data_IF_023937115087
#
_entry.id   IF_023937115087
#
_cell.length_a   1.000
_cell.length_b   1.000
_cell.length_c   1.000
_cell.angle_alpha   90.00
_cell.angle_beta   90.00
_cell.angle_gamma   90.00
#
_symmetry.space_group_name_H-M   'P 1'
#
loop_
_entity.id
_entity.type
_entity.pdbx_description
1 polymer ?
#
# COMPACT_ATOMS: atom_id res chain seq x y z
N UNK A 1 -26.14 6.40 8.76
CA UNK A 1 -25.11 6.54 7.93
C UNK A 1 -23.60 6.52 7.90
N UNK A 2 -23.02 5.60 8.60
CA UNK A 2 -21.47 5.47 8.34
C UNK A 2 -21.01 5.54 6.93
N UNK A 3 -20.00 7.03 6.81
CA UNK A 3 -19.79 7.50 5.54
C UNK A 3 -18.71 6.14 5.69
N UNK A 4 -18.75 5.66 4.36
CA UNK A 4 -17.61 3.86 3.83
C UNK A 4 -16.59 5.22 3.57
N UNK A 5 -15.53 3.98 4.36
CA UNK A 5 -14.35 4.56 4.11
C UNK A 5 -13.28 4.87 2.92
N UNK A 6 -12.87 5.95 2.51
CA UNK A 6 -12.29 6.38 1.19
C UNK A 6 -11.55 5.44 0.06
N UNK A 7 -10.62 4.98 1.33
CA UNK A 7 -9.35 4.18 0.65
C UNK A 7 -9.80 2.48 1.45
N UNK A 8 -9.57 1.46 0.49
CA UNK A 8 -9.49 0.33 0.85
C UNK A 8 -7.72 -0.14 0.66
N UNK A 9 -7.02 -0.19 1.41
CA UNK A 9 -5.55 -1.03 1.69
C UNK A 9 -5.95 -2.38 1.09
N UNK A 10 -5.20 -2.72 0.14
CA UNK A 10 -5.10 -4.13 -0.49
C UNK A 10 -3.77 -4.46 0.16
N UNK A 11 -3.58 -5.61 1.58
CA UNK A 11 -2.21 -5.66 1.51
C UNK A 11 -1.97 -7.54 1.11
N UNK A 12 -1.51 -8.02 -0.26
CA UNK A 12 -1.35 -9.27 -0.01
C UNK A 12 -0.13 -9.78 0.80
N UNK A 13 -0.11 -11.00 1.54
CA UNK A 13 0.91 -11.23 2.60
C UNK A 13 1.11 -12.39 2.46
N UNK A 14 2.66 -13.14 1.99
CA UNK A 14 2.81 -14.46 1.97
C UNK A 14 4.69 -14.69 1.97
N UNK A 15 4.71 -15.12 3.30
CA UNK A 15 6.03 -15.71 3.97
C UNK A 15 6.70 -14.31 4.65
N UNK A 16 5.82 -13.21 5.00
CA UNK A 16 6.39 -11.84 5.26
C UNK A 16 6.34 -10.99 6.60
N UNK A 17 6.33 -12.20 7.61
CA UNK A 17 6.41 -12.03 8.99
C UNK A 17 7.72 -10.79 9.56
N UNK A 18 9.03 -11.29 8.26
CA UNK A 18 10.41 -10.67 8.95
C UNK A 18 9.82 -9.01 8.87
N UNK A 19 9.13 -8.73 7.88
CA UNK A 19 9.06 -7.26 7.08
C UNK A 19 7.33 -6.83 7.77
N UNK A 20 6.36 -7.57 7.85
CA UNK A 20 4.85 -7.36 8.16
C UNK A 20 4.94 -6.23 9.13
N UNK A 21 5.62 -6.40 10.45
CA UNK A 21 5.40 -5.46 11.55
C UNK A 21 5.69 -4.35 10.90
N UNK A 22 6.64 -3.67 10.43
CA UNK A 22 7.37 -2.48 9.85
C UNK A 22 6.62 -1.95 8.97
N UNK A 23 5.86 -2.74 7.73
CA UNK A 23 5.15 -2.58 6.88
C UNK A 23 3.43 -2.07 7.57
N UNK A 24 3.24 -2.64 8.64
CA UNK A 24 2.32 -2.74 9.71
C UNK A 24 1.97 -1.55 10.03
N UNK A 25 2.99 -0.96 10.90
CA UNK A 25 4.00 0.52 11.54
C UNK A 25 3.17 1.28 10.33
N UNK A 26 3.93 1.49 9.30
CA UNK A 26 3.87 2.90 8.64
C UNK A 26 2.41 3.04 8.19
N UNK A 27 1.47 1.88 7.77
CA UNK A 27 0.06 2.15 7.63
C UNK A 27 -0.73 2.60 8.56
N UNK A 28 -0.46 2.06 9.95
CA UNK A 28 -0.76 3.32 11.16
C UNK A 28 -0.32 4.24 11.27
N UNK A 29 0.98 4.44 10.57
CA UNK A 29 1.20 5.97 10.99
C UNK A 29 0.42 7.25 10.25
N UNK A 30 -0.45 6.45 9.31
CA UNK A 30 -0.86 7.50 8.10
C UNK A 30 -1.34 8.58 8.48
N UNK A 31 -1.50 9.83 8.39
CA UNK A 31 -2.16 11.24 8.89
C UNK A 31 -3.25 11.00 8.49
N UNK A 32 -3.85 10.31 7.25
CA UNK A 32 -5.42 10.47 6.73
C UNK A 32 -5.97 8.74 7.99
N UNK A 33 -6.64 9.30 8.04
CA UNK A 33 -7.54 8.79 9.16
C UNK A 33 -8.45 7.46 8.48
N UNK A 34 -8.91 8.03 7.58
CA UNK A 34 -10.23 7.47 7.05
C UNK A 34 -10.10 6.32 5.91
N UNK A 35 -9.51 5.25 5.95
CA UNK A 35 -9.57 4.04 5.63
C UNK A 35 -9.57 2.92 6.21
N UNK A 36 -9.93 1.56 5.74
CA UNK A 36 -9.65 0.12 5.70
C UNK A 36 -8.74 -0.76 5.20
N UNK A 37 -8.16 -1.72 5.59
CA UNK A 37 -7.20 -2.49 5.53
C UNK A 37 -7.66 -3.84 4.71
N UNK A 38 -7.39 -4.01 3.67
CA UNK A 38 -7.84 -5.69 3.43
C UNK A 38 -6.87 -6.43 3.58
N UNK A 39 -5.99 -7.09 4.45
CA UNK A 39 -5.17 -8.00 4.48
C UNK A 39 -5.20 -9.65 4.26
N UNK A 40 -5.04 -9.82 2.99
CA UNK A 40 -4.88 -11.37 2.46
C UNK A 40 -3.53 -12.35 2.83
N UNK A 41 -3.55 -13.25 3.45
CA UNK A 41 -2.56 -14.38 3.26
C UNK A 41 -2.94 -14.92 2.86
N UNK A 42 -1.58 -15.32 1.67
CA UNK A 42 -2.07 -16.28 0.36
C UNK A 42 -1.23 -17.69 1.06
N UNK A 43 -2.12 -17.85 2.44
CA UNK A 43 -1.05 -19.09 2.41
C UNK A 43 -0.03 -19.09 3.34
N UNK A 44 0.59 -18.25 4.42
CA UNK A 44 2.11 -18.76 4.43
C UNK A 44 1.95 -19.53 4.99
N UNK A 45 3.58 -20.47 5.05
CA UNK A 45 4.29 -21.49 6.12
C UNK A 45 4.89 -20.87 7.83
N UNK A 46 4.93 -19.55 7.55
CA UNK A 46 5.55 -18.75 8.73
C UNK A 46 4.72 -18.20 9.26
N UNK A 47 4.77 -17.25 11.00
CA UNK A 47 3.67 -16.88 11.49
C UNK A 47 3.24 -15.68 11.24
N UNK A 48 3.21 -15.37 9.50
CA UNK A 48 2.80 -13.78 9.05
C UNK A 48 1.18 -13.80 9.07
N UNK A 49 0.46 -15.23 9.79
CA UNK A 49 -0.94 -15.24 9.48
C UNK A 49 -1.50 -14.65 11.36
N UNK A 50 -0.54 -15.33 12.09
CA UNK A 50 -0.74 -14.67 13.50
C UNK A 50 -0.19 -13.57 13.39
N UNK A 51 0.31 -12.71 13.48
CA UNK A 51 0.89 -10.93 13.14
C UNK A 51 -0.07 -10.65 12.60
N UNK A 52 -1.45 -11.24 11.21
CA UNK A 52 -2.26 -10.63 11.01
C UNK A 52 -3.64 -10.67 11.83
N UNK A 53 -4.01 -11.50 12.48
CA UNK A 53 -4.84 -12.16 13.50
C UNK A 53 -4.52 -11.07 14.55
N UNK A 54 -3.47 -10.65 15.17
CA UNK A 54 -3.11 -9.95 16.46
C UNK A 54 -3.29 -8.49 15.67
N UNK A 55 -3.28 -8.02 14.53
CA UNK A 55 -3.41 -7.15 14.25
C UNK A 55 -4.65 -6.39 13.78
N UNK A 56 -5.62 -7.96 13.43
CA UNK A 56 -6.97 -7.07 12.86
C UNK A 56 -7.64 -6.90 14.65
N UNK A 57 -7.12 -7.92 15.67
CA UNK A 57 -7.44 -7.78 16.84
C UNK A 57 -7.82 -6.50 17.73
N UNK A 58 -6.45 -5.66 17.19
CA UNK A 58 -6.33 -4.48 17.85
C UNK A 58 -6.68 -3.04 17.19
N UNK A 59 -7.08 -3.13 15.87
CA UNK A 59 -7.35 -2.27 14.94
C UNK A 59 -8.72 -2.79 14.03
N UNK A 60 -10.19 -1.90 14.43
CA UNK A 60 -11.22 -1.96 14.07
C UNK A 60 -11.58 -1.72 12.23
N UNK A 61 -10.58 -1.01 11.75
CA UNK A 61 -9.98 -1.28 10.05
C UNK A 61 -9.52 -1.99 9.10
N UNK A 62 -8.86 -3.06 10.04
CA UNK A 62 -8.33 -4.39 8.94
C UNK A 62 -9.25 -5.56 9.49
N UNK A 63 -8.83 -6.04 8.67
CA UNK A 63 -9.71 -7.37 7.93
C UNK A 63 -9.05 -8.32 7.29
N UNK A 64 -8.80 -9.20 7.95
CA UNK A 64 -7.81 -10.29 7.61
C UNK A 64 -8.57 -12.00 6.97
N UNK A 65 -7.85 -12.14 6.00
CA UNK A 65 -8.73 -13.45 5.28
C UNK A 65 -7.30 -14.48 4.71
N UNK A 66 -7.21 -15.48 4.55
CA UNK A 66 -6.55 -16.87 4.60
C UNK A 66 -7.00 -17.38 3.84
N UNK A 67 -5.96 -17.79 2.43
CA UNK A 67 -6.23 -18.60 1.58
C UNK A 67 -5.58 -19.19 1.18
N UNK A 68 -5.63 -20.57 0.31
CA UNK A 68 -4.63 -21.30 -0.16
C UNK A 68 -3.64 -20.71 -1.41
N UNK A 69 -2.14 -21.14 -1.27
CA UNK A 69 -1.35 -20.59 -2.11
C UNK A 69 -1.97 -20.42 -3.80
N UNK A 70 -1.86 -19.46 -4.24
CA UNK A 70 -2.81 -18.98 -5.24
C UNK A 70 -1.58 -17.88 -5.86
N UNK A 71 -1.06 -17.23 -5.41
CA UNK A 71 -0.23 -15.82 -6.05
C UNK A 71 -0.28 -14.73 -5.31
N UNK A 72 0.18 -13.58 -5.49
CA UNK A 72 0.03 -12.44 -5.34
C UNK A 72 -1.20 -11.93 -5.82
N UNK A 73 -1.63 -12.29 -7.31
CA UNK A 73 -2.63 -11.40 -8.13
C UNK A 73 -3.89 -12.00 -7.71
N UNK A 74 -4.21 -13.43 -7.15
CA UNK A 74 -5.30 -14.05 -6.89
C UNK A 74 -5.61 -13.27 -5.81
N UNK A 75 -4.79 -13.16 -4.66
CA UNK A 75 -5.12 -12.54 -3.22
C UNK A 75 -4.90 -11.17 -3.29
N UNK A 76 -5.01 -10.12 -3.88
CA UNK A 76 -5.19 -9.09 -4.63
C UNK A 76 -6.54 -8.59 -5.43
N UNK A 77 -6.86 -9.65 -6.09
CA UNK A 77 -7.91 -9.88 -6.67
C UNK A 77 -9.75 -10.13 -5.26
N UNK A 78 -8.88 -11.03 -4.43
CA UNK A 78 -9.95 -10.92 -3.39
C UNK A 78 -9.68 -10.27 -2.49
N UNK A 79 -9.13 -9.76 -2.08
CA UNK A 79 -8.77 -7.70 -1.23
C UNK A 79 -9.53 -7.34 -2.16
N UNK A 80 -9.59 -7.22 -3.44
CA UNK A 80 -10.22 -6.34 -4.22
C UNK A 80 -11.79 -6.31 -3.66
N UNK A 81 -12.63 -7.73 -3.99
CA UNK A 81 -13.63 -8.14 -3.67
C UNK A 81 -14.06 -8.16 -2.64
N UNK A 82 -13.32 -7.67 -1.25
CA UNK A 82 -14.06 -7.32 -0.16
C UNK A 82 -13.97 -6.05 0.32
N UNK A 83 -13.13 -5.07 -0.57
CA UNK A 83 -12.92 -3.83 -0.15
C UNK A 83 -14.13 -2.83 -0.55
N UNK A 84 -14.83 -1.77 0.69
CA UNK A 84 -15.40 -1.23 0.79
C UNK A 84 -15.45 0.30 0.39
N UNK A 85 -14.18 0.71 -0.13
CA UNK A 85 -13.67 1.70 -0.25
C UNK A 85 -13.41 2.36 -1.58
N UNK A 86 -13.87 3.64 -1.60
CA UNK A 86 -14.17 4.07 -3.33
C UNK A 86 -12.66 4.33 -3.84
N UNK A 87 -11.82 4.12 -3.38
CA UNK A 87 -10.02 4.23 -3.58
C UNK A 87 -9.12 2.70 -3.40
N UNK A 88 -8.46 2.32 -4.22
CA UNK A 88 -7.79 0.82 -3.72
C UNK A 88 -6.44 1.51 -3.63
N UNK A 89 -5.75 1.34 -2.34
CA UNK A 89 -4.57 1.62 -2.03
C UNK A 89 -3.52 0.35 -2.08
N UNK A 90 -2.86 0.08 -2.84
CA UNK A 90 -1.68 -1.17 -2.97
C UNK A 90 -0.08 -0.83 -1.59
N UNK A 91 0.23 -2.25 -1.20
CA UNK A 91 1.31 -2.02 -0.70
C UNK A 91 1.23 -3.53 -0.58
N UNK A 92 2.48 -3.69 -1.03
CA UNK A 92 3.67 -5.53 -0.46
C UNK A 92 3.90 -4.82 1.04
N UNK A 93 4.01 -6.57 1.55
CA UNK A 93 3.55 -6.52 2.87
C UNK A 93 5.30 -6.26 3.44
N UNK A 94 6.51 -6.14 2.86
CA UNK A 94 7.76 -6.06 2.81
C UNK A 94 8.18 -4.54 2.70
N UNK A 95 6.94 -3.52 2.06
CA UNK A 95 7.29 -1.96 1.95
C UNK A 95 7.01 -1.03 3.43
N UNK A 96 7.66 0.11 3.15
CA UNK A 96 7.52 1.01 4.10
C UNK A 96 6.48 2.00 3.24
N UNK A 97 5.57 2.85 3.66
CA UNK A 97 4.58 3.96 3.48
C UNK A 97 5.35 5.16 4.48
N UNK A 98 5.52 6.28 3.17
CA UNK A 98 5.24 7.97 3.62
C UNK A 98 3.97 8.28 4.28
N UNK A 99 4.28 8.61 5.61
CA UNK A 99 2.90 9.08 6.64
C UNK A 99 1.92 9.43 5.87
N UNK A 100 2.83 10.37 5.11
CA UNK A 100 1.71 11.83 4.25
C UNK A 100 0.90 11.15 2.88
N UNK A 101 1.28 9.61 2.69
CA UNK A 101 0.84 8.88 1.18
C UNK A 101 -0.48 9.30 0.98
N UNK A 102 -1.13 8.75 2.28
CA UNK A 102 -2.61 8.37 1.66
C UNK A 102 -3.41 10.10 1.74
N UNK A 103 -2.79 11.00 2.10
CA UNK A 103 -3.81 11.62 2.25
C UNK A 103 -3.19 12.91 1.06
N UNK A 104 -2.39 12.64 0.42
CA UNK A 104 -1.75 13.76 -0.65
C UNK A 104 -2.39 12.76 -1.75
N UNK A 105 -2.52 11.29 -2.02
CA UNK A 105 -2.92 10.89 -3.11
C UNK A 105 -4.46 11.02 -3.27
N UNK A 106 -5.23 11.02 -1.91
CA UNK A 106 -6.54 11.29 -1.86
C UNK A 106 -7.09 13.15 -2.92
N UNK A 107 -5.92 13.70 -2.00
CA UNK A 107 -5.88 14.85 -2.56
C UNK A 107 -6.35 15.41 -4.09
N UNK A 108 -4.73 14.81 -4.39
CA UNK A 108 -5.10 14.50 -5.68
C UNK A 108 -6.18 13.90 -6.56
N UNK A 109 -6.47 12.61 -6.40
CA UNK A 109 -7.43 11.94 -6.84
C UNK A 109 -8.90 13.12 -6.98
N UNK A 110 -8.88 13.66 -5.55
CA UNK A 110 -10.17 14.58 -5.72
C UNK A 110 -10.22 15.64 -6.31
N UNK A 111 -9.15 16.11 -6.70
CA UNK A 111 -8.78 17.19 -7.17
C UNK A 111 -9.35 17.26 -9.01
N UNK A 112 -8.92 16.11 -9.08
CA UNK A 112 -8.78 15.95 -10.87
C UNK A 112 -9.82 14.61 -11.13
N UNK A 113 -10.97 14.56 -11.18
CA UNK A 113 -11.74 12.92 -11.27
C UNK A 113 -11.37 12.71 -12.41
N UNK A 114 -10.50 13.05 -13.23
CA UNK A 114 -10.27 12.32 -14.63
C UNK A 114 -8.77 11.23 -14.28
N UNK A 115 -8.23 11.53 -13.20
CA UNK A 115 -7.36 11.04 -12.54
C UNK A 115 -7.65 8.96 -12.60
N UNK A 116 -7.19 8.22 -12.98
CA UNK A 116 -7.49 6.68 -12.58
C UNK A 116 -7.07 5.96 -11.90
N UNK A 117 -5.48 6.62 -11.76
CA UNK A 117 -4.04 6.16 -10.83
C UNK A 117 -3.47 7.51 -10.15
N UNK A 118 -3.08 6.93 -9.19
CA UNK A 118 -1.77 8.29 -8.83
C UNK A 118 -0.58 7.01 -8.60
N UNK A 119 0.43 7.63 -8.22
CA UNK A 119 1.48 7.02 -7.39
C UNK A 119 2.75 7.87 -6.64
N UNK A 120 3.67 7.49 -6.23
CA UNK A 120 4.63 8.13 -5.62
C UNK A 120 6.24 7.64 -6.00
N UNK A 121 7.40 8.57 -5.65
CA UNK A 121 8.46 8.03 -5.60
C UNK A 121 8.77 7.21 -4.81
N UNK A 122 9.47 6.11 -5.50
CA UNK A 122 10.01 4.90 -4.35
C UNK A 122 11.55 5.26 -3.60
N UNK A 123 11.89 4.26 -3.03
CA UNK A 123 13.53 4.38 -2.11
C UNK A 123 13.32 2.79 -1.84
N UNK A 124 14.96 2.05 -2.33
CA UNK A 124 15.11 1.18 -2.19
C UNK A 124 15.98 1.35 -0.53
N UNK A 125 15.48 0.10 0.49
CA UNK A 125 15.84 -0.13 1.78
C UNK A 125 16.20 -1.33 2.09
N UNK A 126 16.95 -1.56 3.11
CA UNK A 126 17.90 -0.42 3.62
C UNK A 126 19.28 -0.26 3.08
N UNK A 127 19.53 0.77 2.44
CA UNK A 127 20.64 0.98 1.06
C UNK A 127 21.95 0.19 1.13
N UNK A 128 22.38 -0.67 2.51
CA UNK A 128 23.57 -0.94 2.28
C UNK A 128 23.63 -2.60 1.61
N UNK A 129 22.55 -3.08 1.35
CA UNK A 129 21.70 -4.31 0.45
C UNK A 129 21.34 -3.76 -0.95
N UNK A 130 21.65 -3.00 -1.15
CA UNK A 130 20.66 -2.61 -2.92
C UNK A 130 21.69 -2.77 -3.90
N UNK A 131 21.42 -3.03 -5.04
CA UNK A 131 22.19 -3.47 -5.71
C UNK A 131 21.86 -2.42 -6.94
N UNK A 132 23.11 -2.40 -7.76
CA UNK A 132 22.90 -1.74 -9.24
C UNK A 132 21.80 -1.36 -9.95
N UNK A 133 21.39 -2.80 -10.33
CA UNK A 133 20.06 -2.70 -10.46
C UNK A 133 18.91 -2.67 -10.33
N UNK A 134 18.72 -2.42 -8.96
CA UNK A 134 17.72 -1.75 -7.66
C UNK A 134 17.76 -0.16 -8.05
N UNK A 135 19.11 0.00 -7.91
CA UNK A 135 19.00 1.71 -8.00
C UNK A 135 19.07 2.49 -9.08
N UNK A 136 18.98 1.40 -10.95
CA UNK A 136 19.00 1.97 -12.15
C UNK A 136 17.29 1.93 -11.87
N UNK A 137 16.49 0.59 -11.37
CA UNK A 137 15.35 0.98 -12.03
C UNK A 137 14.19 2.14 -10.64
N UNK A 138 14.97 2.14 -9.46
CA UNK A 138 14.34 3.44 -8.68
C UNK A 138 14.64 5.05 -9.80
N UNK A 139 16.21 5.22 -9.80
CA UNK A 139 16.30 6.14 -10.37
C UNK A 139 14.91 6.51 -11.98
N UNK A 140 15.30 5.17 -12.27
CA UNK A 140 14.02 5.23 -14.09
C UNK A 140 12.38 5.30 -13.22
N UNK A 141 11.97 4.41 -12.45
CA UNK A 141 10.56 5.25 -11.82
C UNK A 141 10.09 6.17 -11.30
N UNK A 142 11.69 6.92 -10.66
CA UNK A 142 11.49 8.35 -10.22
C UNK A 142 11.81 9.58 -11.51
N UNK A 143 12.26 9.04 -12.41
CA UNK A 143 12.62 10.51 -13.14
C UNK A 143 11.44 10.99 -13.93
N UNK A 144 10.41 10.19 -13.90
CA UNK A 144 8.85 11.14 -14.77
C UNK A 144 8.51 11.99 -13.32
N UNK A 145 8.85 11.89 -12.42
CA UNK A 145 8.58 12.94 -11.23
C UNK A 145 9.23 14.59 -11.34
N UNK A 146 10.55 13.97 -12.16
CA UNK A 146 11.24 15.40 -12.43
C UNK A 146 11.06 15.74 -14.22
N UNK A 147 9.76 15.20 -14.85
CA UNK A 147 9.82 15.42 -15.88
C UNK A 147 8.49 16.09 -16.72
N UNK A 148 7.24 16.33 -15.36
CA UNK A 148 6.37 17.09 -15.87
C UNK A 148 6.32 18.84 -15.71
N UNK A 149 7.54 19.72 -16.42
CA UNK A 149 7.53 20.89 -17.02
C UNK A 149 6.29 20.96 -17.38
N UNK A 150 5.31 21.32 -16.24
CA UNK A 150 4.18 22.19 -17.11
C UNK A 150 4.38 23.08 -17.98
N UNK A 151 3.61 23.44 -19.36
CA UNK A 151 3.44 24.32 -19.62
C UNK A 151 3.76 25.79 -19.23
N UNK A 152 3.36 25.66 -18.12
CA UNK A 152 3.03 27.44 -17.39
C UNK A 152 4.14 26.95 -15.58
N UNK A 153 4.93 26.32 -15.59
CA UNK A 153 6.09 26.46 -14.80
C UNK A 153 6.04 26.63 -13.72
N UNK A 154 5.24 25.87 -12.66
CA UNK A 154 4.78 25.95 -11.18
C UNK A 154 4.66 24.25 -10.41
N UNK A 155 5.90 24.10 -9.67
CA UNK A 155 5.94 22.92 -9.25
C UNK A 155 4.53 22.21 -8.13
N UNK A 156 4.19 21.06 -8.32
CA UNK A 156 3.68 20.55 -7.38
C UNK A 156 4.69 19.64 -6.39
#
# INVERSE_FOLDING_TARGET
MSASPPISVLLPVRNGVEYLPEAIASIEAQTYSNYEVVAVDDGSSDDSWFVLQDWASRDERVRVFRQEPKGIVPALEFARSEATGAYLARMDADDIADPTRFDLQIQLMQSDSSLAICGCEIEYFPAEKVRDGALRYQSWLNAPAHTRRNREGNFC
#
